data_IF_941779542527
#
_entry.id   IF_941779542527
#
_cell.length_a   1.000
_cell.length_b   1.000
_cell.length_c   1.000
_cell.angle_alpha   90.00
_cell.angle_beta   90.00
_cell.angle_gamma   90.00
#
_symmetry.space_group_name_H-M   'P 1'
#
loop_
_entity.id
_entity.type
_entity.pdbx_description
1 polymer ?
#
# COMPACT_ATOMS: atom_id res chain seq x y z
N UNK A 1 -9.89 7.52 33.06
CA UNK A 1 -10.18 8.06 31.79
C UNK A 1 -9.47 6.94 30.59
N UNK A 2 -9.65 6.83 29.46
CA UNK A 2 -9.35 6.17 28.47
C UNK A 2 -8.83 8.15 27.68
N UNK A 3 -7.54 7.48 27.20
CA UNK A 3 -7.75 8.35 25.77
C UNK A 3 -7.73 8.17 24.40
N UNK A 4 -9.09 9.15 23.68
CA UNK A 4 -9.25 8.51 22.61
C UNK A 4 -8.32 8.29 21.37
N UNK A 5 -8.34 7.17 20.99
CA UNK A 5 -6.66 7.26 19.68
C UNK A 5 -7.45 6.74 18.75
N UNK A 6 -7.92 7.43 17.91
CA UNK A 6 -8.05 7.30 16.34
C UNK A 6 -6.76 6.60 15.76
N UNK A 7 -6.91 5.49 14.62
CA UNK A 7 -6.06 5.06 14.09
C UNK A 7 -6.07 4.88 13.15
N UNK A 8 -5.26 5.19 11.58
CA UNK A 8 -5.66 5.55 10.67
C UNK A 8 -4.57 4.21 9.34
N UNK A 9 -5.34 3.66 8.78
CA UNK A 9 -4.77 2.46 8.31
C UNK A 9 -4.20 2.87 7.04
N UNK A 10 -3.85 2.42 6.19
CA UNK A 10 -3.38 2.39 4.90
C UNK A 10 -3.99 2.16 3.65
N UNK A 11 -4.55 0.76 4.10
CA UNK A 11 -5.44 0.33 3.31
C UNK A 11 -6.89 -0.32 3.99
N UNK A 12 -7.96 -0.70 3.17
CA UNK A 12 -9.11 -1.51 3.55
C UNK A 12 -8.94 -2.46 4.41
N UNK A 13 -9.61 -2.89 5.18
CA UNK A 13 -10.09 -4.12 6.04
C UNK A 13 -10.09 -5.69 5.52
N UNK A 14 -8.71 -5.86 5.59
CA UNK A 14 -8.25 -7.47 5.25
C UNK A 14 -7.30 -7.96 6.15
N UNK A 15 -7.27 -9.37 6.10
CA UNK A 15 -6.53 -10.27 7.18
C UNK A 15 -5.47 -9.54 7.95
N UNK A 16 -4.28 -8.85 7.28
CA UNK A 16 -3.23 -8.02 8.07
C UNK A 16 -3.23 -6.89 9.00
N UNK A 17 -5.12 -6.18 8.60
CA UNK A 17 -5.60 -5.73 9.85
C UNK A 17 -5.76 -6.32 10.97
N UNK A 18 -6.14 -7.55 11.09
CA UNK A 18 -6.66 -8.49 12.03
C UNK A 18 -6.33 -7.98 13.11
N UNK A 19 -5.19 -8.08 13.48
CA UNK A 19 -4.20 -8.22 15.06
C UNK A 19 -5.09 -6.49 15.66
N UNK A 20 -5.26 -5.53 14.71
CA UNK A 20 -5.50 -4.39 15.59
C UNK A 20 -7.50 -4.50 16.35
N UNK A 21 -7.83 -5.03 15.62
CA UNK A 21 -9.54 -5.60 15.70
C UNK A 21 -8.88 -6.74 16.71
N UNK A 22 -8.15 -7.35 16.70
CA UNK A 22 -8.23 -9.04 18.07
C UNK A 22 -7.61 -8.29 19.11
N UNK A 23 -6.95 -6.87 18.77
CA UNK A 23 -6.18 -6.04 20.77
C UNK A 23 -7.71 -5.49 21.20
N UNK A 24 -8.47 -4.75 20.14
CA UNK A 24 -10.07 -3.89 20.55
C UNK A 24 -10.32 -4.89 21.49
N UNK A 25 -10.55 -6.12 20.73
CA UNK A 25 -11.97 -7.19 21.24
C UNK A 25 -11.49 -7.94 22.39
N UNK A 26 -10.13 -7.71 22.23
CA UNK A 26 -9.60 -8.22 23.77
C UNK A 26 -9.36 -7.40 25.11
N UNK A 27 -9.55 -6.35 24.56
CA UNK A 27 -9.18 -4.97 25.41
C UNK A 27 -8.13 -5.15 25.44
N UNK A 28 -6.63 -5.53 25.02
CA UNK A 28 -5.87 -4.79 25.16
C UNK A 28 -5.31 -3.38 25.05
N UNK A 29 -5.87 -2.73 24.09
CA UNK A 29 -6.00 -1.16 24.55
C UNK A 29 -5.88 -0.56 25.93
N UNK A 30 -7.34 -1.06 25.69
CA UNK A 30 -7.82 -1.02 27.03
C UNK A 30 -7.34 -0.70 28.37
N UNK A 31 -6.77 -1.97 28.45
CA UNK A 31 -6.11 -2.51 29.71
C UNK A 31 -4.69 -1.14 29.48
N UNK A 32 -4.40 -0.88 28.59
CA UNK A 32 -3.34 0.40 28.52
C UNK A 32 -3.83 1.95 28.63
N UNK A 33 -5.39 2.03 29.00
CA UNK A 33 -5.80 3.05 29.39
C UNK A 33 -6.54 4.06 27.75
N UNK A 34 -6.54 3.03 26.84
CA UNK A 34 -6.42 3.50 25.13
C UNK A 34 -8.08 3.22 24.65
N UNK A 35 -8.52 4.10 23.97
CA UNK A 35 -9.90 3.99 23.23
C UNK A 35 -9.34 4.04 21.62
N UNK A 36 -9.01 2.94 20.97
CA UNK A 36 -8.75 2.92 19.75
C UNK A 36 -9.80 2.73 18.97
N UNK A 37 -10.08 3.64 18.06
CA UNK A 37 -10.80 3.69 16.66
C UNK A 37 -9.78 3.60 15.54
N UNK A 38 -10.32 2.33 14.97
CA UNK A 38 -9.79 2.36 13.17
C UNK A 38 -10.37 2.55 12.17
N UNK A 39 -9.51 2.82 11.08
CA UNK A 39 -10.16 3.64 9.89
C UNK A 39 -9.49 2.81 8.93
N UNK A 40 -10.05 2.87 7.87
CA UNK A 40 -9.37 2.29 6.05
C UNK A 40 -8.74 3.53 5.92
N UNK A 41 -7.69 3.65 4.93
CA UNK A 41 -6.88 4.39 4.08
C UNK A 41 -7.34 3.78 2.74
N UNK A 42 -6.47 4.70 1.89
CA UNK A 42 -6.15 4.74 0.74
C UNK A 42 -4.60 4.82 0.06
N UNK A 43 -3.82 4.16 1.02
CA UNK A 43 -2.32 4.23 0.30
C UNK A 43 -1.55 5.24 1.40
N UNK A 44 -0.10 4.76 1.75
CA UNK A 44 0.52 5.53 2.61
C UNK A 44 0.76 6.99 2.38
N UNK A 45 0.39 7.64 0.92
CA UNK A 45 0.09 8.68 0.67
C UNK A 45 -1.06 9.37 1.06
N UNK A 46 -1.77 8.89 1.55
CA UNK A 46 -3.12 9.05 2.43
C UNK A 46 -2.78 9.51 3.89
N UNK A 47 -2.64 8.20 4.21
CA UNK A 47 -2.24 7.66 6.04
C UNK A 47 -1.52 8.89 6.39
N UNK A 48 -0.23 9.17 6.08
CA UNK A 48 0.87 10.34 6.69
C UNK A 48 0.24 11.62 6.55
N UNK A 49 -0.30 12.27 5.24
CA UNK A 49 -0.77 13.57 5.70
C UNK A 49 -1.94 13.80 7.22
N UNK A 50 -3.01 12.52 6.86
CA UNK A 50 -3.62 12.32 7.91
C UNK A 50 -3.03 12.84 9.30
N UNK A 51 -1.59 11.88 9.95
CA UNK A 51 -1.27 12.16 10.74
C UNK A 51 -0.34 13.36 10.74
N UNK A 52 0.16 13.88 9.19
CA UNK A 52 1.12 15.28 9.78
C UNK A 52 0.24 16.81 10.09
N UNK A 53 -1.40 16.44 9.81
CA UNK A 53 -1.94 17.69 10.04
C UNK A 53 -2.55 17.24 11.46
N UNK A 54 -2.41 16.83 12.12
CA UNK A 54 -3.13 15.95 12.85
C UNK A 54 -4.66 15.80 13.49
N UNK A 55 -5.20 15.25 12.15
CA UNK A 55 -6.20 14.79 12.39
C UNK A 55 -6.30 12.91 12.95
N UNK A 56 -5.33 12.68 12.70
CA UNK A 56 -5.20 10.95 13.52
C UNK A 56 -3.72 11.28 14.41
N UNK A 57 -4.23 11.02 15.54
CA UNK A 57 -2.10 10.67 16.19
C UNK A 57 -1.58 9.87 15.62
N UNK A 58 -2.30 8.71 15.63
CA UNK A 58 -1.24 7.70 14.74
C UNK A 58 -1.54 6.95 13.82
N UNK A 59 -0.72 6.40 12.76
CA UNK A 59 -1.03 6.00 11.38
C UNK A 59 -0.09 5.16 11.11
N UNK A 60 -0.45 4.05 10.17
CA UNK A 60 0.40 2.83 9.67
C UNK A 60 0.51 3.75 8.25
N UNK A 61 1.57 3.22 7.85
CA UNK A 61 1.80 3.79 6.67
C UNK A 61 3.89 2.84 6.12
N UNK A 62 3.88 3.01 4.99
CA UNK A 62 5.19 2.88 4.31
C UNK A 62 6.22 3.78 4.84
N UNK A 63 7.81 3.38 5.23
CA UNK A 63 8.24 3.87 6.05
C UNK A 63 9.13 4.80 4.50
N UNK A 64 9.42 3.98 3.41
CA UNK A 64 10.04 4.98 2.16
C UNK A 64 9.12 5.90 2.12
N UNK A 65 7.86 5.83 2.06
CA UNK A 65 6.90 6.80 1.63
C UNK A 65 6.77 7.89 2.91
N UNK A 66 7.63 7.70 4.34
CA UNK A 66 7.43 8.59 5.10
C UNK A 66 8.39 9.50 4.92
N UNK A 67 9.88 8.81 4.23
CA UNK A 67 11.50 9.70 4.16
C UNK A 67 10.88 10.46 2.57
N UNK A 68 10.19 10.36 1.78
CA UNK A 68 10.06 11.18 0.92
C UNK A 68 8.99 12.35 0.98
N UNK A 69 8.04 11.81 1.98
CA UNK A 69 6.86 13.42 2.38
C UNK A 69 7.65 14.26 3.17
N UNK A 70 8.90 13.83 4.17
CA UNK A 70 9.50 14.49 5.08
C UNK A 70 10.44 15.48 4.34
N UNK A 71 11.75 14.55 3.19
CA UNK A 71 12.15 15.70 2.26
C UNK A 71 11.43 16.73 1.70
N UNK A 72 10.00 16.32 1.43
CA UNK A 72 9.37 17.80 1.15
C UNK A 72 8.97 18.70 2.13
N UNK A 73 8.55 17.93 3.32
CA UNK A 73 7.62 18.92 4.41
C UNK A 73 8.98 18.59 5.41
N UNK A 74 10.19 19.10 5.51
CA UNK A 74 10.65 19.15 6.98
C UNK A 74 10.49 19.58 8.30
N UNK A 75 9.46 19.95 8.08
CA UNK A 75 8.67 20.60 9.51
C UNK A 75 7.69 20.32 10.12
N UNK A 76 7.32 18.69 9.05
CA UNK A 76 5.95 17.94 9.60
C UNK A 76 5.85 17.48 10.91
N UNK A 77 5.39 17.53 11.97
CA UNK A 77 5.42 16.50 12.99
C UNK A 77 4.93 15.19 12.98
N UNK A 78 5.89 14.43 12.60
CA UNK A 78 5.95 12.88 12.06
C UNK A 78 6.92 12.10 12.05
N UNK A 79 6.59 11.25 13.14
CA UNK A 79 7.83 10.29 13.69
C UNK A 79 7.30 8.87 13.35
N UNK A 80 8.82 7.99 13.01
CA UNK A 80 8.28 6.54 12.97
C UNK A 80 8.48 6.07 14.54
N UNK A 81 7.85 5.43 14.83
CA UNK A 81 7.94 4.72 16.21
C UNK A 81 7.71 3.72 16.46
N UNK A 82 7.03 2.49 15.37
CA UNK A 82 7.43 0.98 15.09
C UNK A 82 7.61 0.74 13.94
N UNK A 83 8.21 -0.30 13.41
CA UNK A 83 8.26 -1.07 12.41
C UNK A 83 7.35 -2.45 12.84
N UNK A 84 6.39 -2.99 11.97
CA UNK A 84 5.63 -4.17 12.04
C UNK A 84 5.71 -5.04 10.83
N UNK A 85 6.43 -4.53 9.31
CA UNK A 85 7.29 -5.33 8.76
C UNK A 85 8.84 -4.70 8.41
N UNK A 86 9.61 -6.17 8.71
CA UNK A 86 10.84 -5.78 8.15
C UNK A 86 11.03 -5.41 6.76
N UNK A 87 10.38 -6.32 6.01
CA UNK A 87 10.48 -6.43 4.92
C UNK A 87 9.01 -6.02 3.73
N UNK A 88 8.89 -4.81 3.29
CA UNK A 88 7.28 -4.11 2.72
C UNK A 88 6.80 -5.64 1.85
N UNK A 89 5.94 -5.77 2.24
CA UNK A 89 5.26 -7.31 0.89
C UNK A 89 5.17 -6.23 -0.12
N UNK A 90 5.22 -4.83 -1.24
CA UNK A 90 5.50 -4.47 -2.39
C UNK A 90 5.85 -5.42 -3.58
N UNK A 91 4.82 -5.96 -4.67
CA UNK A 91 5.20 -6.30 -5.56
C UNK A 91 4.76 -6.15 -6.62
N UNK A 92 4.77 -6.46 -8.10
CA UNK A 92 4.19 -6.16 -8.96
C UNK A 92 3.42 -7.46 -9.84
N UNK A 93 2.39 -7.94 -9.89
CA UNK A 93 1.70 -8.65 -10.87
C UNK A 93 1.32 -8.76 -11.67
N UNK A 94 2.01 -9.46 -12.71
CA UNK A 94 1.72 -9.53 -14.18
C UNK A 94 1.30 -11.07 -14.47
N UNK A 95 0.53 -10.68 -15.71
CA UNK A 95 -0.66 -11.47 -16.32
C UNK A 95 0.55 -12.49 -17.02
N UNK A 96 0.75 -13.44 -16.80
CA UNK A 96 1.17 -14.83 -17.81
C UNK A 96 1.18 -15.20 -18.85
N UNK A 97 -0.26 -14.99 -19.00
CA UNK A 97 -0.83 -15.19 -20.42
C UNK A 97 -0.97 -14.03 -21.32
N UNK A 98 0.31 -12.96 -20.90
CA UNK A 98 -0.19 -11.68 -21.83
C UNK A 98 2.06 -11.51 -21.58
N UNK A 99 2.56 -12.75 -21.33
CA UNK A 99 3.95 -12.81 -21.22
C UNK A 99 5.05 -12.30 -20.31
N UNK A 100 4.14 -11.94 -19.50
CA UNK A 100 4.48 -11.41 -18.18
C UNK A 100 5.59 -12.84 -17.14
N UNK A 101 6.85 -12.93 -17.17
CA UNK A 101 7.17 -13.61 -16.42
C UNK A 101 8.42 -13.03 -15.77
N UNK A 102 9.26 -12.47 -16.19
CA UNK A 102 9.83 -11.13 -15.00
C UNK A 102 10.37 -9.75 -15.67
N UNK A 103 10.65 -9.39 -14.44
CA UNK A 103 10.46 -8.04 -14.33
C UNK A 103 10.51 -7.12 -16.23
N UNK A 104 11.75 -7.45 -16.27
CA UNK A 104 12.26 -7.29 -18.21
C UNK A 104 11.29 -7.37 -19.13
N UNK A 105 10.10 -8.16 -18.56
CA UNK A 105 8.97 -8.33 -19.40
C UNK A 105 7.80 -7.27 -19.34
N UNK A 106 7.84 -6.19 -18.70
CA UNK A 106 7.14 -5.24 -18.29
C UNK A 106 7.66 -4.08 -19.82
N UNK A 107 8.65 -4.25 -20.26
CA UNK A 107 8.92 -3.50 -21.31
C UNK A 107 8.19 -3.49 -22.08
N UNK A 108 6.99 -2.28 -23.40
CA UNK A 108 6.24 -2.77 -23.86
C UNK A 108 5.12 -3.13 -23.68
N UNK A 109 4.41 -2.85 -22.26
CA UNK A 109 3.58 -3.17 -21.62
C UNK A 109 2.88 -1.90 -20.72
N UNK A 110 1.83 -2.59 -20.26
CA UNK A 110 1.09 -1.10 -19.59
C UNK A 110 0.61 -1.75 -18.37
N UNK A 111 1.50 -0.55 -17.21
CA UNK A 111 0.99 -1.26 -15.66
C UNK A 111 0.33 -0.14 -15.11
N UNK A 112 -0.81 -0.76 -14.87
CA UNK A 112 -1.60 -0.32 -13.27
C UNK A 112 -1.23 0.35 -12.13
N UNK A 113 -1.17 1.32 -12.19
CA UNK A 113 -0.28 1.82 -10.55
C UNK A 113 -1.58 2.38 -9.94
N UNK A 114 -1.97 2.32 -8.83
CA UNK A 114 -2.73 3.49 -7.73
C UNK A 114 -1.83 4.94 -7.48
N UNK A 115 -1.99 5.80 -7.63
CA UNK A 115 -0.84 7.39 -7.75
C UNK A 115 -0.89 7.38 -6.33
N UNK A 116 -1.49 7.02 -5.33
CA UNK A 116 -1.25 7.10 -3.92
C UNK A 116 -0.86 6.14 -2.92
N UNK A 117 -0.41 4.71 -3.75
CA UNK A 117 0.00 3.51 -3.19
C UNK A 117 1.70 3.81 -3.26
N UNK A 118 2.01 3.04 -1.71
CA UNK A 118 3.30 3.30 -1.25
C UNK A 118 4.10 1.96 -2.17
N UNK A 119 3.24 0.92 -2.76
CA UNK A 119 3.92 -0.22 -3.69
C UNK A 119 4.01 1.03 -5.25
N UNK A 120 3.64 1.86 -5.45
CA UNK A 120 4.23 2.65 -6.74
C UNK A 120 4.83 3.50 -6.51
N UNK A 121 4.84 4.17 -5.16
CA UNK A 121 6.31 4.93 -4.61
C UNK A 121 7.60 4.63 -4.72
N UNK A 122 7.26 3.14 -4.95
CA UNK A 122 8.74 2.16 -4.86
C UNK A 122 9.43 1.93 -6.25
N UNK A 123 8.62 1.98 -7.54
CA UNK A 123 8.62 1.85 -8.71
C UNK A 123 10.00 2.00 -9.33
N UNK A 124 10.22 3.26 -8.80
CA UNK A 124 11.57 3.78 -9.94
C UNK A 124 13.06 2.99 -9.04
N UNK A 125 12.85 2.85 -7.40
CA UNK A 125 14.13 2.17 -7.22
C UNK A 125 14.17 0.44 -7.80
N UNK A 126 12.67 0.07 -8.37
CA UNK A 126 12.43 -1.43 -8.15
C UNK A 126 12.92 -1.35 -9.82
N UNK A 127 12.53 -0.46 -10.82
CA UNK A 127 12.99 0.03 -11.98
C UNK A 127 14.75 0.25 -12.43
N UNK A 128 15.47 0.48 -11.56
CA UNK A 128 16.76 1.02 -11.35
C UNK A 128 17.57 -0.92 -11.12
N UNK A 129 17.39 -1.20 -10.09
CA UNK A 129 17.21 -2.40 -9.41
C UNK A 129 17.45 -3.21 -10.73
N UNK A 130 16.48 -3.58 -11.74
CA UNK A 130 16.53 -5.04 -12.58
C UNK A 130 16.54 -4.21 -14.25
N UNK A 131 17.32 -2.88 -13.88
CA UNK A 131 17.74 -2.20 -15.62
C UNK A 131 16.66 -2.06 -16.39
N UNK A 132 15.42 -1.53 -16.10
CA UNK A 132 13.83 -1.71 -17.13
C UNK A 132 14.36 -0.11 -17.26
N UNK A 133 13.83 -0.20 -18.81
CA UNK A 133 13.56 1.07 -19.52
C UNK A 133 11.99 1.80 -19.64
N UNK A 134 12.02 2.65 -18.68
CA UNK A 134 10.97 2.95 -18.14
C UNK A 134 10.13 3.46 -19.11
N UNK A 135 10.90 4.06 -19.99
CA UNK A 135 10.26 4.91 -21.17
C UNK A 135 9.37 3.63 -22.51
N UNK A 136 9.60 2.59 -22.00
CA UNK A 136 8.90 1.65 -23.35
C UNK A 136 7.56 1.06 -21.90
N UNK A 137 8.00 1.30 -20.28
CA UNK A 137 6.20 1.42 -19.81
C UNK A 137 5.29 1.99 -19.89
N UNK A 138 3.98 1.79 -20.36
CA UNK A 138 3.54 2.74 -20.43
C UNK A 138 2.38 2.60 -18.67
N UNK A 139 2.51 3.49 -18.06
CA UNK A 139 1.85 3.69 -16.76
C UNK A 139 0.08 3.93 -16.47
N UNK A 140 -0.84 3.24 -16.36
CA UNK A 140 -1.73 3.40 -16.16
C UNK A 140 -2.48 3.73 -14.58
N UNK A 141 -2.76 5.39 -14.51
CA UNK A 141 -3.51 5.22 -13.16
C UNK A 141 -4.54 4.60 -13.07
N UNK A 142 -4.52 4.08 -11.98
CA UNK A 142 -6.13 3.22 -11.75
C UNK A 142 -6.42 3.55 -10.02
N UNK A 143 -7.93 3.30 -10.12
CA UNK A 143 -8.26 3.01 -8.47
C UNK A 143 -7.84 1.92 -7.59
N UNK A 144 -7.65 1.86 -6.63
CA UNK A 144 -7.61 0.82 -6.10
C UNK A 144 -9.16 -0.30 -5.79
N UNK A 145 -10.25 0.03 -5.97
CA UNK A 145 -11.05 -0.52 -6.25
C UNK A 145 -11.22 -1.56 -7.46
N UNK A 146 -10.33 -0.60 -8.53
CA UNK A 146 -10.64 -1.48 -9.96
C UNK A 146 -9.43 -2.00 -10.53
N UNK A 147 -8.82 -1.97 -9.80
CA UNK A 147 -6.81 -2.29 -9.91
C UNK A 147 -6.83 -3.77 -10.56
N UNK A 148 -7.36 -4.83 -9.61
CA UNK A 148 -7.40 -6.25 -10.38
C UNK A 148 -8.30 -6.63 -10.88
N UNK A 149 -9.57 -6.47 -11.11
CA UNK A 149 -10.61 -6.07 -12.10
C UNK A 149 -9.64 -5.53 -13.46
N UNK A 150 -9.60 -4.85 -13.73
CA UNK A 150 -8.66 -4.22 -15.01
C UNK A 150 -7.53 -4.97 -15.23
N UNK A 151 -6.78 -5.52 -14.15
CA UNK A 151 -5.35 -7.07 -14.38
C UNK A 151 -6.17 -8.09 -14.93
N UNK A 152 -7.59 -8.31 -14.46
CA UNK A 152 -8.54 -9.59 -14.83
C UNK A 152 -8.68 -9.51 -16.51
N UNK A 153 -9.57 -8.39 -16.29
CA UNK A 153 -10.20 -8.01 -17.91
C UNK A 153 -8.95 -7.53 -18.79
N UNK A 154 -7.68 -7.86 -18.89
CA UNK A 154 -6.76 -7.40 -19.34
C UNK A 154 -6.42 -6.14 -20.36
N UNK A 155 -6.92 -5.02 -19.71
CA UNK A 155 -7.27 -3.69 -19.51
C UNK A 155 -5.23 -3.29 -19.14
N UNK A 156 -5.20 -4.14 -17.86
CA UNK A 156 -3.58 -3.50 -18.09
C UNK A 156 -2.92 -5.04 -17.85
N UNK A 157 -1.94 -4.77 -18.41
CA UNK A 157 -0.96 -6.12 -18.01
C UNK A 157 -0.20 -7.23 -16.64
N UNK A 158 -0.44 -5.57 -16.02
CA UNK A 158 0.27 -5.55 -14.53
C UNK A 158 -0.38 -4.92 -13.90
N UNK A 159 0.15 -4.98 -12.41
CA UNK A 159 -0.18 -4.36 -11.43
C UNK A 159 0.28 -3.96 -10.24
N UNK A 160 0.72 -3.09 -10.10
CA UNK A 160 1.32 -2.30 -8.73
C UNK A 160 0.50 -2.69 -6.81
N UNK A 161 1.33 -3.31 -6.08
CA UNK A 161 0.23 -3.41 -4.69
C UNK A 161 1.00 -4.08 -3.71
N UNK A 162 0.53 -4.60 -3.04
CA UNK A 162 0.49 -5.61 -1.77
C UNK A 162 0.77 -7.39 -2.15
N UNK A 163 1.65 -8.29 -2.17
CA UNK A 163 1.50 -9.49 -3.01
C UNK A 163 0.31 -10.20 -2.41
N UNK A 164 -0.02 -9.96 -1.22
CA UNK A 164 -0.84 -10.72 -0.58
C UNK A 164 -2.57 -10.71 -1.11
N UNK A 165 -2.57 -8.93 -1.34
CA UNK A 165 -3.52 -8.81 -1.14
C UNK A 165 -3.96 -8.59 -2.84
N UNK A 166 -3.03 -8.23 -3.72
CA UNK A 166 -3.12 -8.71 -5.25
C UNK A 166 -3.71 -10.12 -5.77
N UNK A 167 -2.70 -10.80 -4.64
CA UNK A 167 -3.08 -12.57 -5.25
C UNK A 167 -4.43 -13.10 -4.36
N UNK A 168 -5.07 -12.49 -3.52
CA UNK A 168 -6.46 -13.23 -2.69
C UNK A 168 -7.10 -12.62 -3.54
N UNK A 169 -7.46 -11.19 -4.36
CA UNK A 169 -7.87 -10.69 -5.09
C UNK A 169 -7.98 -11.20 -6.52
N UNK A 170 -7.49 -11.37 -6.94
CA UNK A 170 -6.96 -12.09 -8.73
C UNK A 170 -7.69 -13.62 -8.36
N UNK A 171 -7.67 -14.50 -7.11
CA UNK A 171 -7.80 -15.32 -7.20
C UNK A 171 -9.46 -15.65 -6.93
N UNK A 172 -10.12 -14.46 -6.35
CA UNK A 172 -11.81 -14.70 -6.55
C UNK A 172 -11.82 -14.11 -7.50
N UNK A 173 -10.98 -13.31 -8.42
CA UNK A 173 -11.73 -13.05 -10.21
C UNK A 173 -11.31 -14.20 -10.76
N UNK A 174 -11.16 -15.36 -10.69
CA UNK A 174 -11.00 -16.18 -11.27
C UNK A 174 -9.66 -16.08 -12.20
N UNK A 175 -8.40 -14.99 -11.93
CA UNK A 175 -7.00 -15.32 -12.49
C UNK A 175 -6.22 -16.19 -11.70
N UNK A 176 -5.06 -17.21 -12.39
CA UNK A 176 -4.29 -18.08 -11.98
C UNK A 176 -3.46 -17.68 -11.88
#
# INVERSE_FOLDING_TARGET
SQTKMPFALDWKFEGPSAPYFYAIDNGYFKSEGLEVEISAGKGSLDAIPKVATGAFPVGFADINSLVKFLDKNPSAPVIAVMMVYDKPPFAIAGRKSLGITSPKDLEGKTLGAPPPDGAWAQFTPFAKANNLNVEKIKVEPVGFPTREPMLAEKKVDAITGFSFSMFLNLVRLGVP
#
